data_IF_510789509687
#
_entry.id   IF_510789509687
#
_cell.length_a   1.000
_cell.length_b   1.000
_cell.length_c   1.000
_cell.angle_alpha   90.00
_cell.angle_beta   90.00
_cell.angle_gamma   90.00
#
_symmetry.space_group_name_H-M   'P 1'
#
loop_
_entity.id
_entity.type
_entity.pdbx_description
1 polymer ?
#
# COMPACT_ATOMS: atom_id res chain seq x y z
N UNK A 1 -20.20 -4.33 3.11
CA UNK A 1 -18.85 -4.76 3.56
C UNK A 1 -18.29 -3.38 4.14
N UNK A 2 -17.99 -3.37 5.77
CA UNK A 2 -17.73 -2.35 6.40
C UNK A 2 -16.58 -1.76 6.70
N UNK A 3 -15.96 -1.19 5.56
CA UNK A 3 -14.86 -0.55 5.73
C UNK A 3 -14.86 0.91 6.40
N UNK A 4 -13.63 1.17 7.07
CA UNK A 4 -13.62 2.31 7.48
C UNK A 4 -13.64 3.14 6.59
N UNK A 5 -14.54 4.32 6.81
CA UNK A 5 -14.61 5.67 5.82
C UNK A 5 -13.92 6.77 6.73
N UNK A 6 -13.54 6.76 7.08
CA UNK A 6 -12.65 8.25 7.33
C UNK A 6 -11.58 7.61 8.88
N UNK A 7 -10.55 7.55 8.74
CA UNK A 7 -9.21 7.47 9.90
C UNK A 7 -9.46 7.55 11.09
N UNK A 8 -10.45 8.58 11.68
CA UNK A 8 -10.55 8.25 13.38
C UNK A 8 -11.19 7.25 14.05
N UNK A 9 -11.56 6.63 12.77
CA UNK A 9 -12.01 5.08 13.43
C UNK A 9 -11.16 4.31 13.66
N UNK A 10 -9.73 4.70 13.01
CA UNK A 10 -8.15 3.58 13.46
C UNK A 10 -7.38 4.36 14.28
N UNK A 11 -7.15 5.24 14.21
CA UNK A 11 -6.40 6.71 15.34
C UNK A 11 -6.27 6.27 16.69
N UNK A 12 -7.24 5.66 17.29
CA UNK A 12 -7.09 4.85 18.72
C UNK A 12 -6.21 3.93 18.81
N UNK A 13 -6.69 2.70 17.54
CA UNK A 13 -5.55 1.64 17.86
C UNK A 13 -3.97 2.07 17.27
N UNK A 14 -3.63 3.12 17.06
CA UNK A 14 -2.41 3.67 16.72
C UNK A 14 -1.62 4.03 17.96
N UNK A 15 -2.81 5.11 18.82
CA UNK A 15 -2.07 5.86 19.53
C UNK A 15 -1.58 4.99 21.03
N UNK A 16 -2.71 3.93 20.71
CA UNK A 16 -2.73 2.19 21.87
C UNK A 16 -1.46 1.92 22.15
N UNK A 17 -0.70 1.49 21.06
CA UNK A 17 -0.12 0.55 20.72
C UNK A 17 1.33 0.69 19.67
N UNK A 18 1.13 2.61 19.58
CA UNK A 18 2.76 2.65 18.79
C UNK A 18 3.59 2.49 19.43
N UNK A 19 3.60 2.66 20.86
CA UNK A 19 5.06 2.31 21.60
C UNK A 19 5.09 0.62 22.34
N UNK A 20 4.42 0.11 22.00
CA UNK A 20 4.54 -1.38 22.36
C UNK A 20 5.23 -2.47 21.98
N UNK A 21 6.39 -3.17 22.74
CA UNK A 21 7.34 -3.33 21.87
C UNK A 21 7.30 -4.45 21.01
N UNK A 22 6.34 -4.69 20.91
CA UNK A 22 6.28 -5.81 19.49
C UNK A 22 5.59 -4.67 18.44
N UNK A 23 5.46 -3.80 18.51
CA UNK A 23 5.02 -2.84 17.58
C UNK A 23 6.29 -2.64 16.36
N UNK A 24 5.67 -2.99 15.16
CA UNK A 24 7.40 -2.97 14.07
C UNK A 24 7.18 -1.31 13.81
N UNK A 25 8.70 -0.88 13.74
CA UNK A 25 9.00 0.44 13.98
C UNK A 25 9.84 0.25 12.29
N UNK A 26 9.54 1.08 11.74
CA UNK A 26 10.58 1.55 10.66
C UNK A 26 11.21 2.94 11.14
N UNK A 27 12.29 3.14 11.53
CA UNK A 27 13.41 4.26 11.32
C UNK A 27 12.66 5.28 12.64
N UNK A 28 12.64 4.19 13.73
CA UNK A 28 11.98 4.35 14.85
C UNK A 28 10.66 4.88 14.92
N UNK A 29 9.51 5.03 13.93
CA UNK A 29 8.46 5.43 13.62
C UNK A 29 7.43 4.20 13.47
N UNK A 30 6.33 4.13 13.98
CA UNK A 30 5.32 3.39 13.76
C UNK A 30 5.18 3.09 12.46
N UNK A 31 4.79 1.76 12.19
CA UNK A 31 4.89 1.16 10.75
C UNK A 31 3.10 1.20 10.50
N UNK A 32 2.87 2.01 9.32
CA UNK A 32 1.58 1.50 8.83
C UNK A 32 1.23 1.52 7.69
N UNK A 33 0.62 0.62 7.36
CA UNK A 33 -0.32 0.49 6.24
C UNK A 33 -1.85 0.63 5.82
N UNK A 34 -2.13 0.51 4.39
CA UNK A 34 -3.80 0.63 4.41
C UNK A 34 -3.94 -0.47 3.18
N UNK A 35 -5.09 -0.79 2.73
CA UNK A 35 -5.79 -1.44 1.33
C UNK A 35 -6.83 -0.57 1.12
N UNK A 36 -6.71 -0.11 -0.14
CA UNK A 36 -6.76 0.90 -0.94
C UNK A 36 -7.17 2.45 -0.35
N UNK A 37 -7.82 3.26 -0.57
CA UNK A 37 -7.40 5.14 -0.05
C UNK A 37 -7.33 5.95 -0.71
N UNK A 38 -6.43 5.22 -1.56
CA UNK A 38 -6.29 6.79 -2.94
C UNK A 38 -7.59 7.58 -3.81
N UNK A 39 -8.65 7.18 -3.36
CA UNK A 39 -9.65 8.00 -3.66
C UNK A 39 -10.80 8.94 -2.17
N UNK A 40 -10.23 8.13 -1.30
CA UNK A 40 -10.85 9.04 -0.16
C UNK A 40 -9.98 10.55 -0.05
N UNK A 41 -10.68 11.79 0.42
CA UNK A 41 -10.42 12.95 0.66
C UNK A 41 -10.95 13.05 1.86
N UNK A 42 -11.64 12.47 2.26
CA UNK A 42 -12.51 13.03 3.58
C UNK A 42 -13.05 13.92 3.45
N UNK A 43 -13.34 14.85 2.56
CA UNK A 43 -14.17 16.25 2.06
C UNK A 43 -13.24 17.05 2.02
N UNK A 44 -11.74 16.40 2.34
CA UNK A 44 -10.67 17.72 1.28
C UNK A 44 -10.79 17.73 0.13
N UNK A 45 -10.12 18.90 -0.46
CA UNK A 45 -9.65 19.08 -2.07
C UNK A 45 -9.27 17.93 -2.48
N UNK A 46 -8.26 17.31 -2.01
CA UNK A 46 -7.69 16.08 -2.84
C UNK A 46 -7.54 15.01 -1.87
N UNK A 47 -7.40 13.35 -1.99
CA UNK A 47 -7.02 12.59 -1.65
C UNK A 47 -5.73 12.61 -0.28
N UNK A 48 -4.75 13.14 -0.76
CA UNK A 48 -3.65 13.55 -0.38
C UNK A 48 -4.00 14.43 0.60
N UNK A 49 -4.38 15.58 0.47
CA UNK A 49 -4.60 16.42 1.66
C UNK A 49 -6.20 15.92 2.67
N UNK A 50 -6.73 15.06 2.56
CA UNK A 50 -7.69 14.01 3.01
C UNK A 50 -6.83 13.20 4.13
N UNK A 51 -5.56 12.71 3.77
CA UNK A 51 -4.63 11.77 4.56
C UNK A 51 -4.08 12.29 5.52
N UNK A 52 -3.10 14.01 5.00
CA UNK A 52 -2.39 14.84 6.16
C UNK A 52 -3.64 15.07 6.98
N UNK A 53 -4.56 15.66 6.59
CA UNK A 53 -4.99 16.49 8.15
C UNK A 53 -5.76 15.71 8.48
N UNK A 54 -6.97 14.28 8.00
CA UNK A 54 -7.81 13.74 8.84
C UNK A 54 -6.62 12.59 9.76
N UNK A 55 -5.32 11.88 9.31
CA UNK A 55 -4.25 10.89 9.63
C UNK A 55 -3.17 11.36 10.15
N UNK A 56 -2.46 12.13 9.48
CA UNK A 56 -0.85 12.28 10.11
C UNK A 56 -1.53 13.50 10.91
N UNK A 57 -2.05 14.72 10.66
CA UNK A 57 -1.69 15.69 11.71
C UNK A 57 -2.53 15.64 13.16
N UNK A 58 -3.57 14.84 13.15
CA UNK A 58 -3.86 14.18 14.70
C UNK A 58 -2.84 13.44 15.16
N UNK A 59 -2.23 12.52 14.73
CA UNK A 59 -1.15 11.42 15.42
C UNK A 59 0.15 12.84 15.80
N UNK A 60 0.40 13.33 14.64
CA UNK A 60 1.60 14.08 15.15
C UNK A 60 1.40 15.14 16.13
N UNK A 61 -0.06 15.76 16.31
CA UNK A 61 -0.16 16.76 17.46
C UNK A 61 -0.23 15.86 18.70
N UNK A 62 -0.22 14.94 18.57
CA UNK A 62 -0.21 13.79 19.84
C UNK A 62 1.80 13.59 19.79
N UNK A 63 2.63 14.14 18.98
CA UNK A 63 4.08 12.95 19.02
C UNK A 63 4.10 12.09 18.15
N UNK A 64 2.98 11.42 17.81
CA UNK A 64 2.89 10.33 17.43
C UNK A 64 3.52 10.45 15.82
N UNK A 65 4.70 10.37 15.57
CA UNK A 65 4.92 10.42 13.90
C UNK A 65 5.24 8.90 13.45
N UNK A 66 4.00 8.80 12.43
CA UNK A 66 4.10 6.77 11.26
C UNK A 66 4.67 7.03 10.40
N UNK A 67 5.39 6.21 10.15
CA UNK A 67 6.06 5.83 8.50
C UNK A 67 4.62 4.99 7.71
N UNK A 68 4.10 5.58 7.12
CA UNK A 68 2.72 5.39 5.84
C UNK A 68 3.17 5.09 4.49
N UNK A 69 3.17 3.62 4.78
CA UNK A 69 3.14 3.15 3.34
C UNK A 69 2.10 2.40 2.84
N UNK A 70 0.97 2.89 2.41
CA UNK A 70 -0.50 2.32 1.78
C UNK A 70 0.40 1.17 0.40
N UNK A 71 -1.44 0.72 0.39
CA UNK A 71 -1.22 -0.20 -0.84
C UNK A 71 -2.88 0.50 -1.64
N UNK A 72 -2.38 2.08 -2.35
CA UNK A 72 -3.19 2.59 -2.81
C UNK A 72 -3.90 1.90 -4.11
N UNK A 73 -4.09 0.88 -4.14
CA UNK A 73 -4.68 0.32 -5.47
C UNK A 73 -5.48 0.44 -6.35
N UNK A 74 -6.55 1.32 -5.79
CA UNK A 74 -7.31 2.52 -6.37
C UNK A 74 -6.91 3.79 -7.03
N UNK A 75 -5.71 3.77 -6.96
CA UNK A 75 -5.04 5.38 -7.47
C UNK A 75 -5.06 5.08 -8.91
N UNK A 76 -5.87 6.38 -9.17
CA UNK A 76 -5.83 6.54 -11.11
C UNK A 76 -4.54 6.93 -11.45
N UNK A 77 -3.81 6.91 -12.39
CA UNK A 77 -2.66 6.93 -13.53
C UNK A 77 -1.60 6.25 -12.77
N UNK A 78 -1.51 5.63 -11.92
CA UNK A 78 -0.53 4.27 -11.39
C UNK A 78 0.10 3.84 -11.99
N UNK A 79 0.93 3.29 -11.89
CA UNK A 79 2.27 3.01 -11.14
C UNK A 79 3.20 4.85 -11.31
N UNK A 80 3.23 5.94 -12.68
CA UNK A 80 3.65 6.81 -12.94
C UNK A 80 3.27 8.05 -11.97
N UNK A 81 4.39 8.81 -11.47
CA UNK A 81 3.59 10.26 -11.07
C UNK A 81 2.58 10.20 -9.40
N UNK A 82 2.74 8.81 -8.93
CA UNK A 82 1.60 8.46 -7.83
C UNK A 82 2.28 8.94 -6.50
N UNK A 83 3.78 9.09 -6.18
CA UNK A 83 4.34 9.96 -5.10
C UNK A 83 4.62 11.13 -5.38
N UNK A 84 4.18 11.99 -6.40
CA UNK A 84 4.14 13.55 -6.63
C UNK A 84 2.31 13.50 -6.35
N UNK A 85 1.45 12.92 -6.67
CA UNK A 85 0.15 12.70 -6.24
C UNK A 85 -0.22 12.70 -5.01
N UNK A 86 0.23 11.83 -4.21
CA UNK A 86 0.26 11.59 -2.84
C UNK A 86 1.73 12.15 -1.88
N UNK A 87 2.23 13.26 -1.66
CA UNK A 87 3.46 13.44 -1.03
C UNK A 87 2.99 13.32 0.25
N UNK A 88 1.40 12.95 0.88
CA UNK A 88 1.40 12.85 2.36
C UNK A 88 1.86 10.92 2.89
N UNK A 89 2.67 10.62 2.14
CA UNK A 89 2.70 9.07 2.29
C UNK A 89 4.41 9.04 2.64
N UNK A 90 5.12 7.85 3.45
CA UNK A 90 6.50 7.93 3.29
C UNK A 90 7.32 6.26 2.01
N UNK A 91 6.10 5.91 1.86
CA UNK A 91 6.73 4.55 0.58
C UNK A 91 5.12 4.55 -0.30
N UNK A 92 5.16 3.41 -0.72
CA UNK A 92 3.98 2.69 -1.28
C UNK A 92 4.35 1.13 -1.25
N UNK A 93 3.21 0.49 -1.71
CA UNK A 93 3.21 -0.78 -1.57
C UNK A 93 2.31 -1.49 -2.93
N UNK A 94 2.60 -2.06 -3.41
CA UNK A 94 2.15 -2.96 -4.81
C UNK A 94 1.58 -3.79 -4.41
N UNK A 95 0.36 -3.85 -4.03
CA UNK A 95 -0.78 -4.89 -3.62
C UNK A 95 -0.54 -5.64 -4.57
N UNK A 96 -1.37 -5.49 -5.74
CA UNK A 96 -1.70 -5.66 -7.20
C UNK A 96 -1.03 -6.39 -7.83
N UNK A 97 0.82 -5.73 -7.53
CA UNK A 97 1.95 -6.54 -8.67
C UNK A 97 2.22 -8.18 -7.58
N UNK A 98 1.62 -8.33 -6.64
CA UNK A 98 1.58 -9.37 -6.33
C UNK A 98 1.75 -10.78 -7.11
N UNK A 99 0.71 -10.47 -8.22
CA UNK A 99 -0.02 -11.85 -8.77
C UNK A 99 0.28 -11.15 -10.66
N UNK A 100 -0.04 -12.18 -11.63
CA UNK A 100 -0.95 -11.79 -12.53
C UNK A 100 -2.18 -11.37 -12.26
N UNK A 101 -2.57 -10.42 -13.46
CA UNK A 101 -4.17 -9.92 -13.67
C UNK A 101 -4.90 -11.24 -14.03
N UNK A 102 -6.15 -11.37 -14.05
CA UNK A 102 -6.75 -12.75 -14.76
C UNK A 102 -7.14 -12.12 -16.34
N UNK A 103 -6.87 -11.46 -16.65
CA UNK A 103 -7.04 -10.44 -18.17
C UNK A 103 -5.78 -11.09 -18.57
N UNK A 104 -4.35 -11.33 -18.32
CA UNK A 104 -3.06 -11.20 -18.32
C UNK A 104 -2.84 -12.99 -19.01
N UNK A 105 -3.75 -13.43 -18.51
CA UNK A 105 -3.83 -15.37 -18.77
C UNK A 105 -3.05 -16.25 -18.50
N UNK A 106 -2.85 -17.25 -18.81
CA UNK A 106 -1.29 -18.23 -18.16
C UNK A 106 -0.23 -17.55 -17.99
N UNK A 107 0.22 -16.88 -17.52
CA UNK A 107 1.53 -16.06 -17.46
C UNK A 107 2.36 -16.06 -16.25
N UNK A 108 3.72 -15.45 -16.28
CA UNK A 108 4.05 -15.44 -14.69
C UNK A 108 3.92 -14.20 -14.29
N UNK A 109 3.97 -13.57 -13.49
CA UNK A 109 3.65 -12.40 -12.49
C UNK A 109 4.60 -11.13 -12.83
N UNK A 110 4.42 -9.95 -13.38
CA UNK A 110 5.46 -9.30 -13.67
C UNK A 110 6.10 -8.34 -12.85
N UNK A 111 7.08 -8.23 -12.91
CA UNK A 111 7.78 -7.00 -11.76
C UNK A 111 8.01 -5.60 -12.67
N UNK A 112 7.33 -4.95 -14.03
CA UNK A 112 7.08 -4.14 -14.72
C UNK A 112 6.59 -3.07 -13.81
N UNK A 113 5.28 -3.10 -12.84
CA UNK A 113 4.71 -2.34 -12.06
C UNK A 113 5.76 -2.08 -10.99
N UNK A 114 6.32 -2.69 -10.49
CA UNK A 114 6.89 -2.70 -9.30
C UNK A 114 8.22 -2.15 -9.38
N UNK A 115 9.02 -1.93 -10.63
CA UNK A 115 9.96 -0.96 -11.14
C UNK A 115 9.25 0.19 -11.48
N UNK A 116 8.31 0.45 -12.01
CA UNK A 116 7.84 1.68 -12.35
C UNK A 116 7.61 2.33 -10.36
N UNK A 117 7.10 1.61 -9.93
CA UNK A 117 6.91 2.50 -8.28
C UNK A 117 8.03 2.75 -7.44
N UNK A 118 8.96 1.83 -7.80
CA UNK A 118 10.68 1.93 -7.18
C UNK A 118 11.27 2.80 -7.84
N UNK A 119 11.37 2.97 -9.33
CA UNK A 119 11.52 4.56 -10.27
C UNK A 119 10.86 5.56 -9.45
N UNK A 120 9.84 5.30 -8.96
CA UNK A 120 8.73 6.85 -8.96
C UNK A 120 9.18 7.31 -7.38
N UNK A 121 9.60 6.29 -6.31
CA UNK A 121 9.47 5.99 -4.99
C UNK A 121 10.87 6.47 -4.77
N UNK A 122 11.81 6.18 -5.27
CA UNK A 122 12.94 7.01 -5.45
C UNK A 122 13.62 8.07 -5.92
N UNK A 123 12.76 8.67 -6.41
CA UNK A 123 13.16 9.96 -7.50
C UNK A 123 12.62 10.85 -6.50
N UNK A 124 11.77 10.39 -5.55
CA UNK A 124 11.15 11.46 -4.39
C UNK A 124 11.96 10.76 -2.93
N UNK A 125 12.90 10.12 -3.09
CA UNK A 125 13.70 9.57 -1.45
C UNK A 125 12.24 8.90 -1.04
N UNK A 126 11.31 8.06 -1.29
CA UNK A 126 10.31 7.23 -0.24
C UNK A 126 10.41 5.72 -0.78
N UNK A 127 10.25 5.05 0.34
CA UNK A 127 9.87 3.58 0.45
C UNK A 127 8.88 2.74 -1.01
N UNK A 128 9.80 1.56 -1.90
CA UNK A 128 9.10 0.72 -2.50
C UNK A 128 8.70 -0.23 -1.71
N UNK A 129 7.42 -0.97 -1.14
CA UNK A 129 7.61 -2.36 -0.76
C UNK A 129 7.04 -3.22 -1.63
N UNK A 130 7.63 -4.03 -2.33
CA UNK A 130 6.71 -4.92 -3.06
C UNK A 130 6.52 -5.84 -2.57
N UNK A 131 5.29 -6.20 -3.03
CA UNK A 131 4.23 -7.27 -2.62
C UNK A 131 4.85 -9.05 -2.65
N UNK A 132 4.29 -10.09 -2.41
CA UNK A 132 4.70 -11.33 -2.35
C UNK A 132 3.52 -12.32 -1.91
N UNK A 133 2.65 -12.81 -2.48
CA UNK A 133 1.83 -14.12 -2.60
C UNK A 133 2.01 -15.06 -3.21
N UNK A 134 1.56 -16.29 -3.13
CA UNK A 134 1.77 -17.54 -3.84
C UNK A 134 0.35 -17.46 -4.65
N UNK A 135 -1.00 -17.28 -3.99
CA UNK A 135 -2.00 -16.85 -4.89
C UNK A 135 -2.96 -16.43 -4.43
N UNK A 136 -4.07 -15.24 -5.36
CA UNK A 136 -5.01 -15.10 -4.88
C UNK A 136 -6.48 -15.86 -5.10
N UNK A 137 -7.14 -16.70 -3.87
CA UNK A 137 -8.28 -16.23 -4.12
C UNK A 137 -9.35 -15.78 -3.24
N UNK A 138 -10.32 -15.85 -4.01
CA UNK A 138 -11.40 -15.00 -3.20
C UNK A 138 -12.89 -15.71 -3.66
N UNK A 139 -13.54 -16.52 -2.76
CA UNK A 139 -14.88 -16.55 -3.44
C UNK A 139 -16.11 -15.73 -2.36
N UNK A 140 -17.09 -15.03 -2.54
CA UNK A 140 -17.40 -14.22 -1.50
C UNK A 140 -19.03 -14.37 -2.22
N UNK A 141 -19.01 -13.62 -3.51
CA UNK A 141 -20.25 -13.53 -3.93
C UNK A 141 -20.73 -13.63 -5.55
N UNK A 142 -21.31 -13.12 -6.23
CA UNK A 142 -21.99 -13.03 -7.24
C UNK A 142 -20.82 -12.46 -7.95
N UNK A 143 -20.35 -11.16 -7.48
CA UNK A 143 -19.56 -10.49 -8.31
C UNK A 143 -18.13 -10.00 -7.52
N UNK A 144 -17.76 -11.03 -6.78
CA UNK A 144 -16.50 -10.44 -5.88
C UNK A 144 -15.98 -12.37 -5.67
N UNK A 145 -15.42 -12.56 -7.03
CA UNK A 145 -14.76 -13.52 -7.38
C UNK A 145 -13.85 -13.84 -8.07
N UNK A 146 -12.79 -14.25 -7.25
CA UNK A 146 -11.05 -13.76 -7.80
C UNK A 146 -10.30 -14.89 -8.01
N UNK A 147 -9.73 -15.45 -8.70
CA UNK A 147 -9.03 -16.23 -8.83
C UNK A 147 -7.18 -16.03 -9.63
N UNK A 148 -6.20 -15.37 -9.26
CA UNK A 148 -4.93 -15.03 -9.61
C UNK A 148 -3.68 -15.83 -9.11
N UNK A 149 -3.49 -16.60 -10.21
CA UNK A 149 -2.86 -17.48 -10.51
C UNK A 149 -1.54 -17.77 -9.73
N UNK A 150 -0.83 -18.72 -8.98
CA UNK A 150 0.45 -18.54 -8.76
C UNK A 150 0.92 -20.21 -8.29
N UNK A 151 1.14 -20.92 -8.53
CA UNK A 151 1.80 -22.34 -8.21
C UNK A 151 3.08 -22.06 -8.04
N UNK A 152 3.67 -21.04 -9.09
CA UNK A 152 5.52 -20.87 -9.16
C UNK A 152 5.47 -19.26 -8.36
N UNK A 153 4.55 -18.43 -8.07
CA UNK A 153 4.58 -17.29 -8.15
C UNK A 153 5.47 -16.86 -6.31
N UNK A 154 5.64 -17.49 -5.56
CA UNK A 154 6.12 -17.59 -4.57
C UNK A 154 7.63 -17.41 -4.70
N UNK A 155 7.93 -18.51 -5.50
CA UNK A 155 9.69 -18.22 -6.38
C UNK A 155 10.12 -17.57 -7.07
N UNK A 156 9.21 -16.85 -8.04
CA UNK A 156 9.25 -16.25 -9.14
C UNK A 156 9.33 -14.40 -8.00
N UNK A 157 8.60 -14.44 -7.28
CA UNK A 157 8.73 -13.16 -6.76
C UNK A 157 9.72 -12.61 -5.92
N UNK A 158 9.97 -14.01 -4.84
CA UNK A 158 11.35 -13.82 -4.41
C UNK A 158 12.08 -13.29 -5.55
N UNK A 159 12.54 -13.93 -6.48
CA UNK A 159 14.02 -13.78 -7.85
C UNK A 159 13.38 -12.41 -8.13
N UNK A 160 12.48 -12.06 -8.53
CA UNK A 160 12.00 -10.70 -8.40
C UNK A 160 12.43 -9.35 -7.40
N UNK A 161 12.32 -9.54 -6.35
CA UNK A 161 12.46 -9.01 -5.12
C UNK A 161 14.47 -8.95 -4.80
N UNK A 162 15.11 -10.12 -4.93
CA UNK A 162 16.41 -10.47 -5.30
C UNK A 162 17.00 -8.95 -6.59
N UNK A 163 16.08 -9.58 -7.78
CA UNK A 163 16.56 -8.62 -9.24
C UNK A 163 16.62 -6.98 -8.79
N UNK A 164 15.43 -6.86 -8.40
CA UNK A 164 14.87 -5.34 -7.83
C UNK A 164 15.83 -4.25 -6.88
N UNK A 165 15.72 -5.14 -5.60
CA UNK A 165 16.61 -5.00 -4.53
C UNK A 165 15.35 -3.72 -3.77
N UNK A 166 14.10 -3.18 -3.74
CA UNK A 166 13.63 -2.54 -3.68
C UNK A 166 13.85 -2.00 -1.79
#
# INVERSE_FOLDING_TARGET
MIHFSHPSQFLGLIEQWHNHKSYYLHNGHPFVSTFYGARLSFGESSPSNGWQKHYREPLQAKGIWTYFVPAFSDAMGSPTGFTYAFPVIDGVMNWDGAWPYESDGQVDVSSASDQAYLTDTHTYSKTFMMAISPVQFKHMDHNQNWYRRGELNYATRIRQVLSLAP
#
